data_IF_885184913195
#
_entry.id   IF_885184913195
#
_cell.length_a   1.000
_cell.length_b   1.000
_cell.length_c   1.000
_cell.angle_alpha   90.00
_cell.angle_beta   90.00
_cell.angle_gamma   90.00
#
_symmetry.space_group_name_H-M   'P 1'
#
loop_
_entity.id
_entity.type
_entity.pdbx_description
1 polymer ?
#
# COMPACT_ATOMS: atom_id res chain seq x y z
N UNK A 1 27.39 9.95 26.42
CA UNK A 1 27.77 8.32 25.97
C UNK A 1 29.23 8.30 24.95
N UNK A 2 29.40 7.23 24.84
CA UNK A 2 30.72 6.64 23.90
C UNK A 2 29.87 5.94 22.85
N UNK A 3 30.15 6.68 21.61
CA UNK A 3 30.04 6.10 20.50
C UNK A 3 30.61 4.76 20.00
N UNK A 4 29.52 3.77 19.93
CA UNK A 4 29.98 2.53 19.78
C UNK A 4 29.59 1.92 17.81
N UNK A 5 29.38 2.83 17.26
CA UNK A 5 28.87 2.26 15.80
C UNK A 5 28.81 3.90 15.40
N UNK A 6 28.59 3.79 14.27
CA UNK A 6 28.49 5.26 13.10
C UNK A 6 28.54 4.44 11.84
N UNK A 7 27.42 5.07 11.23
CA UNK A 7 27.32 4.78 9.73
C UNK A 7 27.02 6.05 9.04
N UNK A 8 28.14 6.54 8.15
CA UNK A 8 27.80 7.66 6.95
C UNK A 8 27.68 6.51 5.88
N UNK A 9 26.36 7.32 5.25
CA UNK A 9 26.29 6.56 3.75
C UNK A 9 26.01 7.70 2.65
N UNK A 10 25.88 7.24 1.24
CA UNK A 10 25.94 7.71 0.25
C UNK A 10 24.25 8.25 0.35
N UNK A 11 23.80 8.30 -1.17
CA UNK A 11 22.03 8.64 -1.22
C UNK A 11 21.91 6.99 -1.25
N UNK A 12 22.32 6.08 -1.82
CA UNK A 12 21.88 4.61 -1.94
C UNK A 12 22.13 3.69 -1.03
N UNK A 13 22.63 4.18 0.02
CA UNK A 13 23.31 3.15 0.71
C UNK A 13 24.64 2.14 1.02
N UNK A 14 25.28 2.87 -0.24
CA UNK A 14 26.48 1.69 -0.61
C UNK A 14 27.85 1.36 1.01
N UNK A 15 27.64 2.33 1.45
CA UNK A 15 28.96 2.21 2.47
C UNK A 15 28.73 1.19 3.17
N UNK A 16 29.75 0.54 3.97
CA UNK A 16 30.02 0.45 5.42
C UNK A 16 29.95 1.03 6.83
N UNK A 17 28.74 0.42 7.64
CA UNK A 17 28.97 1.00 8.87
C UNK A 17 30.36 1.04 9.62
N UNK A 18 30.72 1.54 10.31
CA UNK A 18 31.98 1.79 11.34
C UNK A 18 31.36 1.14 12.66
N UNK A 19 32.20 -0.28 12.71
CA UNK A 19 31.78 -1.10 13.72
C UNK A 19 32.60 -0.51 15.10
N UNK A 20 33.09 0.23 15.16
CA UNK A 20 34.19 0.40 16.43
C UNK A 20 34.96 2.20 15.77
N UNK A 21 34.20 2.80 16.12
CA UNK A 21 34.51 4.50 15.79
C UNK A 21 35.49 4.87 17.11
N UNK A 22 35.87 4.22 18.06
CA UNK A 22 36.63 5.00 19.25
C UNK A 22 37.76 4.32 19.46
N UNK A 23 38.43 3.34 18.23
CA UNK A 23 39.28 2.92 18.16
C UNK A 23 39.88 1.64 19.59
N UNK A 24 38.91 1.13 20.26
CA UNK A 24 38.77 0.74 21.15
C UNK A 24 39.30 -1.13 21.35
N UNK A 25 39.18 -1.23 20.11
CA UNK A 25 39.32 -2.93 19.81
C UNK A 25 38.16 -3.41 20.04
N UNK A 26 36.64 -3.25 20.43
CA UNK A 26 35.55 -3.97 20.53
C UNK A 26 34.57 -3.37 19.63
N UNK A 27 34.14 -4.69 18.72
CA UNK A 27 33.30 -4.22 17.55
C UNK A 27 31.86 -4.41 17.49
N UNK A 28 31.09 -3.70 17.21
CA UNK A 28 29.50 -4.16 17.21
C UNK A 28 28.99 -3.83 15.76
N UNK A 29 28.46 -5.24 16.06
CA UNK A 29 28.04 -5.77 14.57
C UNK A 29 26.53 -4.98 14.60
N UNK A 30 26.70 -4.12 13.35
CA UNK A 30 24.86 -3.42 12.95
C UNK A 30 24.87 -3.64 11.57
N UNK A 31 23.76 -4.47 11.37
CA UNK A 31 23.15 -5.28 9.65
C UNK A 31 21.96 -4.10 9.68
N UNK A 32 21.68 -3.05 10.41
CA UNK A 32 20.46 -2.14 9.41
C UNK A 32 21.13 -1.29 8.84
N UNK A 33 20.20 -0.87 8.16
CA UNK A 33 20.45 -0.33 6.65
C UNK A 33 19.44 0.85 6.91
N UNK A 34 19.17 1.50 5.75
CA UNK A 34 17.75 2.80 5.62
C UNK A 34 16.67 1.61 6.01
N UNK A 35 15.93 2.72 6.50
CA UNK A 35 14.33 2.44 6.91
C UNK A 35 13.94 1.08 6.27
N UNK A 36 13.47 0.15 7.37
CA UNK A 36 13.18 -1.48 6.62
C UNK A 36 14.06 -2.51 5.87
N UNK A 37 15.50 -1.75 5.99
CA UNK A 37 16.36 -2.49 5.40
C UNK A 37 17.57 -3.39 6.93
N UNK A 38 17.67 -4.88 6.32
CA UNK A 38 18.56 -5.34 6.77
C UNK A 38 20.04 -5.83 5.60
N UNK A 39 20.89 -5.80 6.04
CA UNK A 39 22.32 -6.10 5.28
C UNK A 39 21.94 -7.65 5.73
N UNK A 40 22.63 -8.45 4.47
CA UNK A 40 22.52 -9.38 4.45
C UNK A 40 24.10 -10.08 4.11
N UNK A 41 25.25 -10.44 5.27
CA UNK A 41 26.27 -10.49 5.02
C UNK A 41 26.55 -12.00 3.63
N UNK A 42 25.80 -12.29 3.41
CA UNK A 42 25.85 -13.50 2.75
C UNK A 42 25.95 -13.06 1.54
N UNK A 43 25.32 -12.47 0.81
CA UNK A 43 24.81 -12.10 -0.40
C UNK A 43 25.51 -10.51 -0.66
N UNK A 44 25.67 -10.38 0.30
CA UNK A 44 26.32 -8.27 0.24
C UNK A 44 25.01 -7.63 -0.24
N UNK A 45 23.62 -7.70 -0.21
CA UNK A 45 22.65 -7.11 -0.44
C UNK A 45 21.87 -6.61 1.00
N UNK A 46 21.05 -6.04 0.75
CA UNK A 46 20.32 -5.18 1.69
C UNK A 46 18.61 -6.34 1.25
N UNK A 47 18.31 -7.06 2.64
CA UNK A 47 16.87 -7.30 2.90
C UNK A 47 15.84 -6.32 3.03
N UNK A 48 15.28 -6.02 2.06
CA UNK A 48 14.04 -4.93 2.00
C UNK A 48 12.77 -5.22 2.49
N UNK A 49 12.18 -6.55 3.10
CA UNK A 49 11.12 -7.15 3.44
C UNK A 49 10.99 -8.10 2.30
N UNK A 50 10.37 -7.69 1.11
CA UNK A 50 9.76 -8.60 0.28
C UNK A 50 11.00 -8.47 -0.89
N UNK A 51 11.86 -8.16 -1.40
CA UNK A 51 12.82 -7.38 -2.18
C UNK A 51 14.50 -7.49 -1.71
N UNK A 52 15.08 -8.18 -2.51
CA UNK A 52 16.82 -7.83 -2.28
C UNK A 52 16.92 -6.77 -3.09
N UNK A 53 17.41 -5.59 -2.01
CA UNK A 53 17.94 -3.89 -3.06
C UNK A 53 19.72 -4.00 -3.19
N UNK A 54 20.60 -3.69 -4.15
CA UNK A 54 21.74 -3.48 -4.01
C UNK A 54 21.93 -2.62 -4.28
N UNK A 55 22.58 -1.62 -2.98
CA UNK A 55 22.84 -0.38 -3.32
C UNK A 55 24.05 0.08 -3.81
N UNK A 56 24.96 -0.92 -5.02
CA UNK A 56 25.56 -0.66 -5.43
C UNK A 56 25.09 -0.12 -7.02
N UNK A 57 23.73 -0.40 -7.02
CA UNK A 57 23.35 -0.30 -8.52
C UNK A 57 22.04 0.62 -8.29
N UNK A 58 21.57 0.56 -6.98
CA UNK A 58 20.48 1.52 -6.25
C UNK A 58 19.08 1.46 -6.94
N UNK A 59 19.31 0.06 -7.00
CA UNK A 59 17.50 -0.64 -7.65
C UNK A 59 17.24 -2.06 -6.96
N UNK A 60 16.36 -2.93 -6.51
CA UNK A 60 16.19 -4.09 -6.39
C UNK A 60 16.26 -5.07 -7.70
N UNK A 61 17.03 -6.27 -7.05
CA UNK A 61 17.52 -7.39 -8.25
C UNK A 61 16.27 -7.92 -8.43
N UNK A 62 15.18 -7.78 -8.14
CA UNK A 62 13.92 -8.45 -8.35
C UNK A 62 13.12 -7.45 -9.03
N UNK A 63 12.25 -8.22 -9.94
CA UNK A 63 11.14 -7.74 -10.54
C UNK A 63 10.11 -7.31 -9.61
N UNK A 64 9.39 -5.91 -9.49
CA UNK A 64 8.69 -5.46 -8.43
C UNK A 64 7.57 -6.65 -8.88
N UNK A 65 7.47 -7.51 -7.76
CA UNK A 65 5.93 -8.43 -7.40
C UNK A 65 4.41 -7.72 -8.00
N UNK A 66 4.32 -6.27 -7.78
CA UNK A 66 3.00 -5.64 -8.58
C UNK A 66 3.59 -5.32 -9.83
N UNK A 67 4.29 -5.40 -10.60
CA UNK A 67 4.67 -5.48 -11.61
C UNK A 67 4.62 -3.58 -12.06
N UNK A 68 4.10 -3.57 -13.22
CA UNK A 68 3.87 -2.06 -13.77
C UNK A 68 2.72 -1.23 -13.39
N UNK A 69 2.24 -1.92 -11.92
CA UNK A 69 1.10 -1.05 -10.86
C UNK A 69 2.49 -0.01 -10.08
N UNK A 70 3.26 -0.59 -9.89
CA UNK A 70 4.72 0.36 -8.63
C UNK A 70 5.53 1.17 -9.62
N UNK A 71 5.00 0.93 -11.17
CA UNK A 71 5.48 2.26 -12.33
C UNK A 71 6.50 1.39 -13.06
N UNK A 72 6.44 1.95 -14.58
CA UNK A 72 7.17 1.47 -15.42
C UNK A 72 8.76 0.96 -15.03
N UNK A 73 9.09 1.12 -14.22
CA UNK A 73 10.20 0.21 -13.65
C UNK A 73 10.15 -0.57 -12.76
N UNK A 74 10.05 -1.77 -12.93
CA UNK A 74 9.86 -2.85 -12.02
C UNK A 74 10.90 -2.82 -11.13
N UNK A 75 12.15 -2.50 -10.99
CA UNK A 75 13.23 -2.33 -10.45
C UNK A 75 13.75 -1.41 -9.46
N UNK A 76 12.83 -0.32 -9.30
CA UNK A 76 13.11 1.34 -8.68
C UNK A 76 13.03 1.26 -7.12
N UNK A 77 13.75 1.47 -6.38
CA UNK A 77 13.96 1.86 -5.37
C UNK A 77 13.50 3.05 -5.11
N UNK A 78 12.47 3.23 -3.76
CA UNK A 78 12.31 5.04 -3.84
C UNK A 78 12.14 5.56 -4.69
N UNK A 79 11.18 5.74 -5.65
CA UNK A 79 11.76 6.53 -6.96
C UNK A 79 12.89 7.16 -7.60
N UNK A 80 13.73 6.06 -7.20
CA UNK A 80 15.36 6.87 -7.72
C UNK A 80 15.50 8.19 -7.11
N UNK A 81 14.31 8.51 -6.11
CA UNK A 81 14.89 9.68 -4.72
C UNK A 81 15.03 9.52 -3.71
N UNK A 82 15.99 8.22 -2.88
CA UNK A 82 16.11 7.79 -1.52
C UNK A 82 16.59 9.01 -0.68
N UNK A 83 16.73 10.10 -0.54
CA UNK A 83 16.93 11.39 0.07
C UNK A 83 15.29 11.96 0.53
N UNK A 84 14.39 11.70 -0.38
CA UNK A 84 12.96 12.30 -0.16
C UNK A 84 12.03 11.62 0.33
N UNK A 85 12.43 10.04 -0.38
CA UNK A 85 11.44 8.69 -0.18
C UNK A 85 12.13 7.51 0.20
N UNK A 86 11.47 6.85 1.24
CA UNK A 86 11.87 5.66 1.45
C UNK A 86 11.04 4.39 1.06
N UNK A 87 11.16 3.03 0.99
CA UNK A 87 10.62 1.85 0.64
C UNK A 87 10.09 1.16 2.24
N UNK A 88 9.75 1.19 2.79
CA UNK A 88 10.08 0.32 4.19
C UNK A 88 9.71 -0.94 4.25
N UNK A 89 9.07 -1.75 2.90
CA UNK A 89 7.94 -2.75 3.13
C UNK A 89 8.16 -3.05 1.83
N UNK A 90 8.21 -3.06 0.70
CA UNK A 90 8.26 -3.52 -0.79
C UNK A 90 6.29 -3.58 -0.78
N UNK A 91 5.31 -3.00 -0.68
CA UNK A 91 4.29 -2.23 -1.50
C UNK A 91 3.02 -3.70 -1.90
N UNK A 92 1.75 -3.41 -1.15
CA UNK A 92 0.35 -4.17 -1.34
C UNK A 92 -0.22 -4.02 -2.46
N UNK A 93 -0.89 -4.50 -3.00
CA UNK A 93 -1.44 -4.46 -4.22
C UNK A 93 -2.91 -4.91 -3.99
N UNK A 94 -3.85 -3.89 -4.39
CA UNK A 94 -5.35 -4.26 -4.40
C UNK A 94 -6.16 -4.08 -5.54
N UNK A 95 -6.53 -4.54 -6.36
CA UNK A 95 -7.22 -5.05 -7.03
C UNK A 95 -9.01 -5.06 -6.89
N UNK A 96 -9.66 -4.59 -7.12
CA UNK A 96 -11.36 -4.57 -6.64
C UNK A 96 -11.99 -4.08 -8.68
N UNK A 97 -12.82 -4.83 -9.08
CA UNK A 97 -13.83 -4.97 -9.96
C UNK A 97 -15.13 -4.64 -9.54
N UNK A 98 -15.93 -3.43 -9.80
CA UNK A 98 -17.31 -3.16 -9.45
C UNK A 98 -18.13 -4.12 -10.31
N UNK A 99 -17.50 -4.36 -11.42
CA UNK A 99 -18.67 -5.60 -11.71
C UNK A 99 -18.84 -6.86 -11.03
N UNK A 100 -17.75 -7.29 -11.34
CA UNK A 100 -17.52 -8.50 -10.04
C UNK A 100 -17.72 -8.73 -8.63
N UNK A 101 -17.52 -7.36 -8.04
CA UNK A 101 -17.82 -6.81 -6.66
C UNK A 101 -16.61 -7.61 -5.76
N UNK A 102 -15.94 -7.83 -6.30
CA UNK A 102 -14.56 -8.70 -5.78
C UNK A 102 -13.50 -7.54 -5.63
N UNK A 103 -13.44 -7.93 -4.50
CA UNK A 103 -11.54 -7.55 -3.91
C UNK A 103 -10.54 -8.40 -3.88
N UNK A 104 -9.39 -8.35 -4.66
CA UNK A 104 -8.04 -9.07 -4.32
C UNK A 104 -6.77 -8.28 -3.61
N UNK A 105 -6.35 -8.96 -2.52
CA UNK A 105 -5.06 -8.29 -2.06
C UNK A 105 -4.12 -9.16 -2.17
N UNK A 106 -3.10 -9.10 -3.11
CA UNK A 106 -1.80 -9.12 -2.54
C UNK A 106 -1.10 -9.23 -1.91
N UNK A 107 -0.14 -9.56 -0.71
CA UNK A 107 0.67 -9.43 0.31
C UNK A 107 2.40 -9.41 -0.24
N UNK A 108 2.84 -8.47 -0.26
CA UNK A 108 4.07 -8.33 -0.63
C UNK A 108 5.07 -9.04 -0.30
N UNK A 109 4.93 -10.03 1.18
CA UNK A 109 5.89 -11.39 1.27
C UNK A 109 5.68 -12.44 0.20
N UNK A 110 5.35 -11.94 -0.56
CA UNK A 110 4.85 -13.55 -1.64
C UNK A 110 3.52 -14.78 -1.38
N UNK A 111 2.99 -13.54 -0.33
CA UNK A 111 1.77 -14.30 -0.18
C UNK A 111 0.49 -14.93 -0.22
N UNK A 112 -0.23 -16.13 -0.10
CA UNK A 112 -1.87 -16.20 -0.58
C UNK A 112 -2.12 -14.87 -1.07
N UNK A 113 -2.94 -14.34 -1.95
CA UNK A 113 -3.62 -13.84 -2.55
C UNK A 113 -5.10 -13.55 -1.51
N UNK A 114 -5.55 -12.70 -0.93
CA UNK A 114 -7.13 -12.69 -0.11
C UNK A 114 -8.17 -12.31 -1.19
N UNK A 115 -9.03 -12.91 -1.05
CA UNK A 115 -10.33 -12.49 -2.14
C UNK A 115 -11.18 -12.19 -1.13
N UNK A 116 -12.17 -10.72 -1.10
CA UNK A 116 -12.91 -10.36 -0.49
C UNK A 116 -14.58 -10.23 -1.85
N UNK A 117 -15.47 -10.82 -1.29
CA UNK A 117 -16.83 -10.74 -2.19
C UNK A 117 -16.50 -11.93 -3.08
N UNK A 118 -17.48 -12.08 -3.91
CA UNK A 118 -18.23 -11.50 -4.59
C UNK A 118 -19.87 -10.91 -3.52
N UNK A 119 -19.79 -11.79 -2.65
CA UNK A 119 -21.14 -11.74 -2.27
C UNK A 119 -21.18 -10.70 -0.98
N UNK A 120 -21.90 -9.82 -0.59
CA UNK A 120 -21.54 -8.96 0.78
C UNK A 120 -20.69 -7.68 -0.07
N UNK A 121 -20.21 -7.83 -0.83
CA UNK A 121 -19.70 -6.58 -1.27
C UNK A 121 -19.84 -5.98 -2.23
N UNK A 122 -20.30 -4.27 -2.19
CA UNK A 122 -21.02 -3.35 -2.83
C UNK A 122 -20.01 -1.78 -2.78
N UNK A 123 -20.33 -1.32 -4.24
CA UNK A 123 -20.47 0.32 -3.98
C UNK A 123 -21.34 0.78 -5.05
N UNK A 124 -22.06 1.98 -4.75
CA UNK A 124 -22.73 2.72 -5.24
C UNK A 124 -23.90 2.71 -4.50
N UNK A 125 -25.12 3.64 -4.76
CA UNK A 125 -25.99 3.14 -3.37
C UNK A 125 -27.37 2.03 -4.12
N UNK A 126 -28.38 1.73 -3.09
CA UNK A 126 -28.95 0.88 -3.59
C UNK A 126 -29.79 1.36 -4.93
N UNK A 127 -29.95 0.02 -6.41
CA UNK A 127 -30.66 0.72 -7.18
C UNK A 127 -29.50 0.53 -8.59
N UNK A 128 -30.19 1.04 -9.39
CA UNK A 128 -29.87 0.54 -11.12
C UNK A 128 -28.14 0.32 -11.05
N UNK A 129 -27.84 1.68 -10.09
CA UNK A 129 -26.01 2.24 -10.56
C UNK A 129 -25.54 1.46 -9.05
N UNK A 130 -26.05 0.55 -8.45
CA UNK A 130 -25.15 -0.22 -7.07
C UNK A 130 -24.47 -1.09 -8.16
N UNK A 131 -22.98 -1.43 -7.84
CA UNK A 131 -22.10 -2.02 -8.81
C UNK A 131 -21.88 -2.22 -10.14
N UNK A 132 -22.66 -0.67 -10.97
CA UNK A 132 -22.61 -0.84 -12.37
C UNK A 132 -21.50 0.79 -12.23
N UNK A 133 -20.50 -0.40 -13.14
CA UNK A 133 -19.25 0.90 -13.92
C UNK A 133 -19.56 1.65 -14.75
N UNK A 134 -20.54 1.34 -15.28
CA UNK A 134 -21.43 2.28 -16.61
C UNK A 134 -21.98 3.92 -15.59
N UNK A 135 -22.25 3.57 -14.06
CA UNK A 135 -22.73 4.13 -13.56
C UNK A 135 -21.64 5.07 -13.11
N UNK A 136 -20.32 5.09 -13.01
CA UNK A 136 -19.50 5.55 -12.27
C UNK A 136 -18.96 7.13 -12.39
N UNK A 137 -19.92 7.23 -13.65
CA UNK A 137 -19.83 9.16 -13.80
C UNK A 137 -20.75 9.64 -12.42
N UNK A 138 -21.53 8.92 -12.31
CA UNK A 138 -23.05 9.63 -11.36
C UNK A 138 -22.69 9.77 -10.40
N UNK A 139 -22.45 11.59 -10.34
CA UNK A 139 -22.22 11.84 -8.79
C UNK A 139 -22.96 11.25 -8.05
N UNK A 140 -24.31 11.05 -7.89
CA UNK A 140 -25.22 10.55 -6.43
C UNK A 140 -25.66 8.87 -6.07
N UNK A 141 -24.85 8.78 -7.38
CA UNK A 141 -25.66 6.78 -6.90
C UNK A 141 -24.49 5.87 -7.47
N UNK A 142 -23.58 6.37 -8.27
CA UNK A 142 -22.58 5.04 -8.74
C UNK A 142 -22.00 4.68 -7.88
N UNK A 143 -21.24 3.70 -8.07
CA UNK A 143 -19.90 3.18 -7.37
C UNK A 143 -18.45 3.96 -7.65
N UNK A 144 -17.41 3.45 -6.95
CA UNK A 144 -16.58 3.96 -6.71
C UNK A 144 -15.71 4.39 -8.44
N UNK A 145 -15.41 5.58 -8.81
CA UNK A 145 -14.90 5.70 -9.98
C UNK A 145 -13.50 4.61 -10.36
N UNK A 146 -13.30 4.23 -11.82
CA UNK A 146 -12.52 3.37 -12.12
C UNK A 146 -11.14 3.97 -11.90
N UNK A 147 -10.18 3.77 -11.59
CA UNK A 147 -8.54 4.32 -11.38
C UNK A 147 -7.64 3.71 -10.31
N UNK A 148 -7.00 4.58 -10.20
CA UNK A 148 -5.34 4.06 -8.93
C UNK A 148 -5.95 4.75 -8.16
N UNK A 149 -5.77 4.26 -6.67
CA UNK A 149 -6.14 5.26 -5.66
C UNK A 149 -4.97 4.60 -3.97
N UNK A 150 -4.75 5.23 -3.22
CA UNK A 150 -3.70 4.91 -2.22
C UNK A 150 -4.79 4.70 -1.53
N UNK A 151 -4.27 3.29 -0.52
CA UNK A 151 -5.22 3.01 0.58
C UNK A 151 -5.02 3.56 1.71
N UNK A 152 -5.11 4.39 2.61
CA UNK A 152 -4.64 4.84 3.84
C UNK A 152 -5.51 4.71 5.01
N UNK A 153 -5.19 4.26 6.44
CA UNK A 153 -5.65 4.29 7.37
C UNK A 153 -6.91 5.35 7.47
N UNK A 154 -8.09 5.45 7.92
CA UNK A 154 -8.48 6.59 8.47
C UNK A 154 -8.84 6.93 9.94
N UNK A 155 -7.89 8.00 10.09
CA UNK A 155 -7.70 8.73 11.50
C UNK A 155 -8.89 9.49 12.65
N UNK A 156 -9.95 9.90 11.47
CA UNK A 156 -10.88 10.54 12.18
C UNK A 156 -11.82 9.69 13.02
N UNK A 157 -12.31 10.09 14.17
CA UNK A 157 -13.14 9.85 14.98
C UNK A 157 -14.09 8.98 14.30
N UNK A 158 -14.61 7.89 14.69
CA UNK A 158 -15.62 6.92 14.79
C UNK A 158 -15.59 6.11 13.28
N UNK A 159 -14.37 6.43 13.10
CA UNK A 159 -13.73 5.39 11.44
C UNK A 159 -12.51 4.60 12.08
N UNK A 160 -12.93 3.84 13.06
CA UNK A 160 -11.79 3.01 13.55
C UNK A 160 -12.15 1.44 12.20
N UNK A 161 -11.12 1.48 11.50
CA UNK A 161 -11.18 0.08 11.08
C UNK A 161 -11.31 0.35 9.22
N UNK A 162 -11.93 1.71 9.16
CA UNK A 162 -12.30 2.20 7.63
C UNK A 162 -10.57 2.32 7.21
N UNK A 163 -10.45 2.63 5.76
CA UNK A 163 -9.51 2.73 4.68
C UNK A 163 -10.23 3.87 3.87
N UNK A 164 -9.45 4.70 4.15
CA UNK A 164 -9.49 6.25 2.89
C UNK A 164 -8.65 5.69 1.77
N UNK A 165 -10.03 6.09 0.52
CA UNK A 165 -9.18 5.84 -0.88
C UNK A 165 -9.10 6.93 -1.57
N UNK A 166 -7.45 7.03 -1.47
CA UNK A 166 -7.35 8.67 -2.17
C UNK A 166 -6.75 8.66 -3.46
N UNK A 167 -6.95 9.31 -4.64
CA UNK A 167 -6.77 9.25 -5.97
C UNK A 167 -5.09 9.03 -6.17
N UNK A 168 -4.65 8.24 -6.96
CA UNK A 168 -3.18 8.24 -7.46
C UNK A 168 -2.97 8.48 -8.91
N UNK A 169 -2.34 9.82 -9.74
CA UNK A 169 -2.07 10.95 -9.15
C UNK A 169 -3.42 11.57 -8.05
N UNK A 170 -2.70 12.30 -7.36
CA UNK A 170 -3.73 13.15 -6.74
C UNK A 170 -4.47 14.21 -7.43
N UNK A 171 -5.89 13.98 -7.88
CA UNK A 171 -6.32 15.43 -8.15
C UNK A 171 -6.56 16.48 -7.92
N UNK A 172 -6.00 17.76 -8.27
CA UNK A 172 -6.38 18.92 -7.83
C UNK A 172 -7.66 19.68 -8.11
N UNK A 173 -8.17 19.70 -6.43
CA UNK A 173 -9.05 20.00 -6.12
C UNK A 173 -10.20 19.05 -5.42
N UNK A 174 -9.56 17.60 -5.03
CA UNK A 174 -10.06 16.90 -4.53
C UNK A 174 -10.46 17.00 -2.73
N UNK A 175 -11.19 18.18 -2.83
CA UNK A 175 -11.72 19.04 -1.62
C UNK A 175 -13.13 18.39 -1.50
N UNK A 176 -13.96 17.79 -0.78
CA UNK A 176 -15.12 17.44 -0.98
C UNK A 176 -15.89 18.58 -0.44
N UNK A 177 -16.52 19.53 -1.26
CA UNK A 177 -18.01 20.18 -1.03
C UNK A 177 -18.67 20.32 -2.64
N UNK A 178 -19.75 20.14 -2.56
CA UNK A 178 -21.05 21.01 -3.72
C UNK A 178 -20.38 21.31 -5.36
N UNK A 179 -20.70 20.20 -6.11
CA UNK A 179 -21.24 20.17 -7.41
C UNK A 179 -20.71 19.75 -8.35
N UNK A 180 -20.06 18.74 -8.46
CA UNK A 180 -19.82 17.74 -9.67
C UNK A 180 -18.30 16.55 -9.41
N UNK A 181 -17.59 16.91 -8.31
CA UNK A 181 -16.59 15.71 -8.71
C UNK A 181 -16.76 14.97 -6.84
N UNK A 182 -17.13 13.57 -6.73
CA UNK A 182 -17.23 13.01 -5.54
C UNK A 182 -15.70 12.92 -5.39
N UNK A 183 -16.07 12.45 -4.07
CA UNK A 183 -14.34 12.00 -3.20
C UNK A 183 -14.71 11.46 -1.82
N UNK A 184 -13.56 11.18 -1.26
CA UNK A 184 -13.56 10.39 0.41
C UNK A 184 -14.14 9.02 0.23
N UNK A 185 -14.20 8.47 -0.69
CA UNK A 185 -14.35 7.21 -0.89
C UNK A 185 -13.27 6.50 -0.07
N UNK A 186 -14.11 5.36 0.79
CA UNK A 186 -13.70 4.52 1.68
C UNK A 186 -13.65 2.87 1.67
N UNK A 187 -12.82 2.19 1.67
CA UNK A 187 -12.81 0.66 2.28
C UNK A 187 -13.69 0.44 3.68
N UNK A 188 -14.85 -0.06 3.72
CA UNK A 188 -15.27 -0.06 5.19
C UNK A 188 -16.29 -0.91 5.71
N UNK A 189 -16.65 -1.83 5.98
CA UNK A 189 -17.79 -2.56 6.91
C UNK A 189 -18.97 -1.38 6.82
N UNK A 190 -20.30 -2.00 6.86
CA UNK A 190 -21.33 -1.25 6.09
C UNK A 190 -22.60 -1.61 5.49
N UNK A 191 -23.64 -1.22 5.54
CA UNK A 191 -24.52 -1.34 4.98
C UNK A 191 -25.19 -0.55 3.37
N UNK A 192 -24.35 0.95 3.55
CA UNK A 192 -24.75 2.00 2.68
C UNK A 192 -23.56 2.16 2.44
N UNK A 193 -23.40 2.56 0.76
CA UNK A 193 -22.42 3.30 0.11
C UNK A 193 -22.91 4.33 -0.92
N UNK A 194 -22.15 5.32 -0.19
CA UNK A 194 -22.19 6.62 -1.57
C UNK A 194 -20.72 6.69 -2.41
N UNK A 195 -20.60 5.34 -3.06
CA UNK A 195 -19.25 4.90 -3.73
C UNK A 195 -18.44 4.34 -3.03
N UNK A 196 -18.26 4.19 -2.24
CA UNK A 196 -17.29 3.60 -0.74
C UNK A 196 -17.23 2.04 -1.39
N UNK A 197 -16.29 1.41 -1.33
CA UNK A 197 -16.17 -0.41 -1.43
C UNK A 197 -16.97 -0.41 -0.28
N UNK A 198 -17.97 -1.20 0.37
CA UNK A 198 -18.83 -1.43 1.09
C UNK A 198 -18.89 -2.65 1.60
N UNK A 199 -18.59 -3.01 2.45
CA UNK A 199 -18.99 -4.82 3.26
C UNK A 199 -19.94 -4.95 4.16
N UNK A 200 -21.16 -5.79 3.55
CA UNK A 200 -21.69 -6.08 4.48
C UNK A 200 -21.74 -6.91 5.61
N UNK A 201 -21.42 -5.84 6.70
CA UNK A 201 -21.29 -6.98 8.36
C UNK A 201 -22.45 -7.84 8.75
N UNK A 202 -23.46 -8.01 7.98
CA UNK A 202 -24.67 -9.01 8.37
C UNK A 202 -23.85 -10.72 7.88
N UNK A 203 -23.02 -10.24 7.12
CA UNK A 203 -22.44 -11.46 5.85
C UNK A 203 -21.29 -11.90 7.23
N UNK A 204 -21.21 -13.26 7.72
CA UNK A 204 -20.36 -13.56 8.40
C UNK A 204 -19.24 -13.90 7.62
N UNK A 205 -19.30 -14.74 6.60
CA UNK A 205 -18.14 -15.17 5.58
C UNK A 205 -17.55 -14.06 4.89
N UNK A 206 -18.44 -12.90 4.39
CA UNK A 206 -17.60 -11.73 4.09
C UNK A 206 -16.70 -10.72 5.04
N UNK A 207 -17.24 -11.07 6.32
CA UNK A 207 -16.69 -9.76 7.38
C UNK A 207 -15.11 -10.70 7.92
N UNK A 208 -15.27 -12.44 7.71
CA UNK A 208 -13.81 -13.07 7.32
C UNK A 208 -12.96 -12.65 6.46
N UNK A 209 -13.72 -12.85 5.45
CA UNK A 209 -12.56 -12.12 4.04
C UNK A 209 -11.80 -10.76 4.36
N UNK A 210 -12.94 -10.22 4.81
CA UNK A 210 -12.56 -8.55 5.15
C UNK A 210 -11.53 -8.31 6.16
N UNK A 211 -11.83 -9.42 7.02
CA UNK A 211 -10.54 -9.33 8.65
C UNK A 211 -9.74 -9.97 7.98
N UNK A 212 -8.80 -10.55 7.02
CA UNK A 212 -8.08 -11.15 6.09
C UNK A 212 -7.23 -9.64 5.33
N UNK A 213 -7.96 -8.89 4.51
CA UNK A 213 -7.80 -7.60 4.40
C UNK A 213 -7.19 -7.04 4.97
N UNK A 214 -8.07 -6.33 5.76
CA UNK A 214 -7.77 -5.55 7.07
C UNK A 214 -6.50 -5.99 7.72
N UNK A 215 -6.37 -6.99 8.14
CA UNK A 215 -4.74 -7.52 8.27
C UNK A 215 -3.48 -7.22 7.30
N UNK A 216 -4.13 -7.61 6.25
CA UNK A 216 -2.87 -7.04 4.97
C UNK A 216 -2.42 -5.70 5.25
N UNK A 217 -3.58 -4.89 5.13
CA UNK A 217 -3.39 -3.44 4.75
C UNK A 217 -2.87 -2.86 6.36
N UNK A 218 -3.11 -3.40 7.57
CA UNK A 218 -2.82 -3.10 8.56
C UNK A 218 -1.26 -3.15 8.61
N UNK A 219 -0.86 -4.23 8.17
CA UNK A 219 0.59 -4.76 8.37
C UNK A 219 1.78 -4.32 7.64
N UNK A 220 1.20 -3.53 6.59
CA UNK A 220 1.81 -2.66 5.40
C UNK A 220 1.85 -1.32 5.10
N UNK A 221 2.38 -0.94 6.59
CA UNK A 221 1.95 1.20 6.66
C UNK A 221 2.53 2.15 5.79
N UNK A 222 0.94 2.88 5.55
CA UNK A 222 0.99 3.81 4.61
C UNK A 222 1.36 3.38 2.85
N UNK A 223 1.35 2.24 2.71
CA UNK A 223 1.84 2.01 1.77
C UNK A 223 1.07 1.16 0.12
N UNK A 224 -0.14 1.19 0.59
CA UNK A 224 -1.15 0.11 -0.04
C UNK A 224 -1.76 1.07 -1.01
N UNK A 225 -1.74 0.61 -2.34
CA UNK A 225 -2.28 0.64 -3.47
C UNK A 225 -3.26 0.55 -4.12
N UNK A 226 -4.49 0.53 -4.76
CA UNK A 226 -6.08 0.02 -5.04
C UNK A 226 -6.00 0.67 -6.81
N UNK A 227 -6.05 -0.79 -7.29
CA UNK A 227 -6.61 -0.09 -8.63
C UNK A 227 -8.06 -1.06 -8.66
N UNK A 228 -9.23 0.24 -9.17
CA UNK A 228 -10.30 -0.01 -9.17
C UNK A 228 -10.43 -0.50 -11.06
N UNK A 229 -10.83 -1.16 -11.06
CA UNK A 229 -11.55 -1.64 -12.70
C UNK A 229 -12.77 -1.69 -12.83
N UNK A 230 -13.62 -1.58 -14.28
CA UNK A 230 -14.84 -1.75 -14.57
C UNK A 230 -15.57 -2.99 -14.03
#
# INVERSE_FOLDING_TARGET
GQIVWQWESDAFGSTVANEDPGNTGTKTTINLRFPGQYFDRESGLHYNMARYYDPQIGRYIQSDPIGLVGGINAFLYANANPLSFVDPEGLASCTYSITAHTMTCTPNSGGKSVTLGPSGVFSGVPGQCRNNSQCADNANEGPIPPGNYTINSDDRSGHEGFWRLEPNPQIPGWKCKTGLKRCGFMLHPGQVSLGCITVDPSNKNTMRQYNRIDRILQREDGSNTLTVTP
#
